data_IF_747605091664
#
_entry.id   IF_747605091664
#
_cell.length_a   1.000
_cell.length_b   1.000
_cell.length_c   1.000
_cell.angle_alpha   90.00
_cell.angle_beta   90.00
_cell.angle_gamma   90.00
#
_symmetry.space_group_name_H-M   'P 1'
#
loop_
_entity.id
_entity.type
_entity.pdbx_description
1 polymer ?
#
# COMPACT_ATOMS: atom_id res chain seq x y z
N UNK A 1 3.05 -12.51 -1.64
CA UNK A 1 1.57 -11.78 -1.04
C UNK A 1 1.19 -10.90 -2.27
N UNK A 2 0.21 -11.53 -2.90
CA UNK A 2 -0.72 -10.93 -3.67
C UNK A 2 -0.68 -9.39 -3.62
N UNK A 3 -0.10 -8.05 -4.18
CA UNK A 3 -0.16 -6.88 -3.87
C UNK A 3 -1.86 -6.57 -4.15
N UNK A 4 -2.47 -7.08 -5.17
CA UNK A 4 -3.62 -7.15 -5.96
C UNK A 4 -4.95 -7.04 -4.60
N UNK A 5 -4.64 -8.47 -4.17
CA UNK A 5 -5.41 -9.37 -2.90
C UNK A 5 -5.56 -7.96 -1.95
N UNK A 6 -4.26 -7.69 -1.04
CA UNK A 6 -3.92 -6.40 -0.33
C UNK A 6 -4.74 -4.76 -0.80
N UNK A 7 -4.81 -5.16 -2.19
CA UNK A 7 -5.22 -3.36 -2.63
C UNK A 7 -6.90 -3.56 -2.44
N UNK A 8 -7.75 -4.77 -2.66
CA UNK A 8 -8.65 -5.33 -2.94
C UNK A 8 -9.45 -5.40 -1.51
N UNK A 9 -8.78 -5.70 -0.11
CA UNK A 9 -8.57 -5.76 0.76
C UNK A 9 -9.12 -3.92 1.17
N UNK A 10 -8.02 -3.45 1.21
CA UNK A 10 -7.80 -1.91 1.26
C UNK A 10 -9.03 -1.41 0.70
N UNK A 11 -9.76 -1.59 -0.05
CA UNK A 11 -11.09 -1.10 -0.82
C UNK A 11 -12.25 -1.85 -0.24
N UNK A 12 -12.40 -2.54 -0.03
CA UNK A 12 -13.50 -3.46 0.58
C UNK A 12 -13.50 -2.98 2.22
N UNK A 13 -12.75 -2.29 3.16
CA UNK A 13 -12.92 -1.52 4.27
C UNK A 13 -13.02 -0.30 3.94
N UNK A 14 -12.63 0.44 3.21
CA UNK A 14 -12.89 1.83 3.16
C UNK A 14 -14.99 1.94 2.11
N UNK A 15 -15.61 0.53 1.69
CA UNK A 15 -16.63 0.59 1.74
C UNK A 15 -17.56 0.09 2.62
N UNK A 16 -16.98 -0.15 3.16
CA UNK A 16 -17.46 -0.22 5.29
C UNK A 16 -17.58 0.46 5.84
N UNK A 17 -16.77 1.57 5.74
CA UNK A 17 -16.76 2.59 6.44
C UNK A 17 -17.51 3.65 5.94
N UNK A 18 -17.49 3.84 4.87
CA UNK A 18 -19.08 4.19 3.76
C UNK A 18 -19.72 4.00 4.24
N UNK A 19 -20.10 3.25 4.24
CA UNK A 19 -22.12 2.69 4.65
C UNK A 19 -22.24 2.95 6.42
N UNK A 20 -21.32 2.74 7.01
CA UNK A 20 -21.36 2.84 8.45
C UNK A 20 -21.21 4.59 8.79
N UNK A 21 -20.53 5.29 8.14
CA UNK A 21 -20.16 6.80 8.07
C UNK A 21 -21.20 7.34 7.35
N UNK A 22 -22.10 6.68 6.38
CA UNK A 22 -23.14 7.32 6.01
C UNK A 22 -24.47 7.30 6.83
N UNK A 23 -24.90 5.80 7.35
CA UNK A 23 -25.74 5.40 8.27
C UNK A 23 -26.00 6.08 9.20
N UNK A 24 -24.84 6.56 10.09
CA UNK A 24 -24.50 7.32 11.20
C UNK A 24 -25.04 8.22 11.19
N UNK A 25 -24.19 9.15 10.12
CA UNK A 25 -24.66 10.47 9.37
C UNK A 25 -26.66 10.67 9.52
N UNK A 26 -27.14 9.47 8.51
CA UNK A 26 -28.60 9.59 8.52
C UNK A 26 -29.22 9.50 9.78
N UNK A 27 -28.96 8.76 10.45
CA UNK A 27 -29.45 8.39 11.95
C UNK A 27 -29.72 9.83 12.72
N UNK A 28 -28.74 11.06 12.56
CA UNK A 28 -28.76 11.70 13.44
C UNK A 28 -29.76 12.86 13.12
N UNK A 29 -30.58 12.52 11.70
CA UNK A 29 -31.51 13.57 11.25
C UNK A 29 -32.39 13.58 12.12
N UNK A 30 -33.12 14.39 13.17
CA UNK A 30 -34.32 14.27 14.48
C UNK A 30 -35.22 14.88 13.56
N UNK A 31 -34.51 15.51 12.70
CA UNK A 31 -36.00 16.48 11.87
C UNK A 31 -36.38 17.81 12.41
N UNK A 32 -35.57 18.16 13.35
CA UNK A 32 -35.60 19.88 14.30
C UNK A 32 -34.81 20.57 13.55
N UNK A 33 -33.98 20.42 13.32
CA UNK A 33 -32.56 20.91 12.04
C UNK A 33 -32.33 20.29 11.28
N UNK A 34 -32.21 21.18 9.80
CA UNK A 34 -32.32 20.64 8.34
C UNK A 34 -30.33 20.60 8.70
N UNK A 35 -29.56 19.41 8.45
CA UNK A 35 -27.99 18.82 8.38
C UNK A 35 -27.70 19.72 7.16
N UNK A 36 -26.29 20.63 7.79
CA UNK A 36 -25.63 21.56 6.61
C UNK A 36 -24.99 20.56 5.66
N UNK A 37 -24.99 19.04 6.02
CA UNK A 37 -24.14 18.47 5.21
C UNK A 37 -24.44 17.16 5.34
N UNK A 38 -25.13 16.81 3.74
CA UNK A 38 -25.90 15.65 3.23
C UNK A 38 -25.40 14.03 3.88
N UNK A 39 -25.86 13.07 3.83
CA UNK A 39 -24.91 12.00 4.61
C UNK A 39 -24.32 11.26 4.10
N UNK A 40 -24.25 11.42 2.59
CA UNK A 40 -23.80 11.45 1.54
C UNK A 40 -21.94 11.72 1.77
N UNK A 41 -21.21 12.91 2.27
CA UNK A 41 -20.32 13.31 2.30
C UNK A 41 -19.66 13.09 3.55
N UNK A 42 -20.44 12.72 4.81
CA UNK A 42 -19.79 11.56 6.07
C UNK A 42 -19.24 10.03 5.94
N UNK A 43 -20.11 9.46 4.44
CA UNK A 43 -19.32 8.38 4.25
C UNK A 43 -18.79 8.49 3.27
N UNK A 44 -18.24 9.85 2.24
CA UNK A 44 -17.00 9.67 1.86
C UNK A 44 -15.98 10.06 2.46
N UNK A 45 -16.17 11.13 3.20
CA UNK A 45 -14.83 11.20 4.34
C UNK A 45 -14.21 10.56 5.23
N UNK A 46 -15.56 9.06 5.65
CA UNK A 46 -14.91 7.68 5.97
C UNK A 46 -14.07 6.78 5.19
N UNK A 47 -14.46 6.56 3.85
CA UNK A 47 -13.92 5.90 3.27
C UNK A 47 -12.41 7.12 2.94
N UNK A 48 -12.45 8.05 2.42
CA UNK A 48 -11.27 8.86 2.17
C UNK A 48 -10.35 8.57 3.45
N UNK A 49 -10.62 8.95 4.97
CA UNK A 49 -9.68 8.61 5.82
C UNK A 49 -9.57 7.02 6.26
N UNK A 50 -9.77 6.40 5.84
CA UNK A 50 -9.28 4.54 5.80
C UNK A 50 -8.69 4.12 4.46
N UNK A 51 -9.00 4.56 3.55
CA UNK A 51 -8.26 4.18 2.05
C UNK A 51 -7.10 4.78 1.56
N UNK A 52 -6.93 6.36 1.79
CA UNK A 52 -5.66 7.28 1.73
C UNK A 52 -4.79 6.70 2.78
N UNK A 53 -4.82 6.31 4.00
CA UNK A 53 -3.54 6.70 4.49
C UNK A 53 -3.20 4.99 4.10
N UNK A 54 -3.79 4.36 4.06
CA UNK A 54 -3.23 2.59 4.06
C UNK A 54 -2.71 2.52 2.41
N UNK A 55 -3.07 3.43 1.74
CA UNK A 55 -2.71 3.42 -0.03
C UNK A 55 -0.91 4.21 0.20
N UNK A 56 -1.11 5.15 0.95
CA UNK A 56 0.11 5.94 0.94
C UNK A 56 1.13 5.14 2.03
N UNK A 57 1.00 4.26 2.80
CA UNK A 57 1.79 3.42 3.56
C UNK A 57 2.29 2.33 2.61
N UNK A 58 1.38 1.34 1.86
CA UNK A 58 1.91 0.68 1.00
C UNK A 58 2.73 1.61 -0.11
N UNK A 59 2.21 2.98 -0.87
CA UNK A 59 2.86 2.86 -1.63
C UNK A 59 4.99 2.95 -1.12
N UNK A 60 4.70 4.12 0.32
CA UNK A 60 5.87 4.09 1.18
C UNK A 60 6.85 2.37 0.95
N UNK A 61 5.98 1.47 1.36
CA UNK A 61 6.61 0.24 1.61
C UNK A 61 6.95 -0.18 0.78
N UNK A 62 6.00 -0.01 -0.62
CA UNK A 62 6.80 -1.15 -1.95
C UNK A 62 7.97 -0.18 -2.65
N UNK A 63 8.28 1.04 -2.61
CA UNK A 63 9.31 1.94 -3.12
C UNK A 63 10.36 1.43 -2.12
N UNK A 64 10.17 1.74 -0.79
CA UNK A 64 11.50 1.46 0.37
C UNK A 64 11.71 -0.25 0.84
N UNK A 65 11.07 -0.96 0.53
CA UNK A 65 11.14 -2.17 0.17
C UNK A 65 12.39 -2.80 -0.54
N UNK A 66 11.98 -2.65 -2.26
CA UNK A 66 12.89 -2.45 -3.41
C UNK A 66 13.77 -1.31 -2.80
N UNK A 67 14.04 -0.59 -2.81
CA UNK A 67 15.53 -0.12 -2.31
C UNK A 67 16.44 -0.75 -1.72
N UNK A 68 15.48 -0.30 -0.58
CA UNK A 68 16.30 -1.30 0.97
C UNK A 68 16.70 -2.84 0.52
N UNK A 69 15.85 -3.54 -0.26
CA UNK A 69 16.22 -5.11 -1.22
C UNK A 69 17.46 -4.51 -1.99
N UNK A 70 17.34 -4.26 -2.59
CA UNK A 70 18.49 -3.52 -3.61
C UNK A 70 20.01 -3.43 -2.94
N UNK A 71 19.96 -2.17 -1.71
CA UNK A 71 20.84 -1.84 -1.10
C UNK A 71 21.49 -3.01 -0.69
N UNK A 72 20.79 -3.97 0.35
CA UNK A 72 21.32 -4.72 1.15
C UNK A 72 21.54 -5.97 0.19
N UNK A 73 21.34 -6.40 -0.66
CA UNK A 73 21.96 -7.49 -1.67
C UNK A 73 23.06 -6.79 -2.09
N UNK A 74 23.85 -5.66 -2.84
CA UNK A 74 25.03 -5.62 -2.91
C UNK A 74 25.81 -5.27 -1.89
N UNK A 75 25.62 -5.17 -0.53
CA UNK A 75 26.16 -4.68 0.54
C UNK A 75 26.44 -6.64 1.02
N UNK A 76 25.70 -7.40 0.87
CA UNK A 76 25.86 -8.78 1.07
C UNK A 76 26.53 -9.75 0.53
N UNK A 77 27.13 -9.09 -0.83
CA UNK A 77 27.51 -9.48 -1.85
C UNK A 77 29.25 -9.74 -1.37
N UNK A 78 29.97 -10.61 -1.71
CA UNK A 78 31.40 -11.06 -1.24
C UNK A 78 31.95 -10.44 -2.24
N UNK A 79 32.89 -9.15 -1.42
CA UNK A 79 34.33 -8.71 -2.52
C UNK A 79 34.75 -9.95 -3.81
N UNK A 80 34.35 -10.05 -4.67
CA UNK A 80 35.07 -10.34 -5.54
C UNK A 80 36.53 -10.15 -6.45
N UNK A 81 37.01 -10.79 -6.55
CA UNK A 81 38.49 -10.18 -7.20
C UNK A 81 38.20 -9.91 -8.82
N UNK A 82 39.25 -8.59 -9.00
CA UNK A 82 38.81 -7.13 -9.47
C UNK A 82 38.63 -7.83 -11.22
N UNK A 83 39.08 -9.01 -11.54
CA UNK A 83 39.11 -9.45 -12.97
C UNK A 83 37.95 -9.92 -13.23
N UNK A 84 36.71 -10.39 -12.46
CA UNK A 84 35.42 -10.73 -12.96
C UNK A 84 34.17 -9.97 -12.32
N UNK A 85 34.59 -8.83 -11.61
CA UNK A 85 33.85 -8.29 -10.69
C UNK A 85 32.10 -7.53 -11.44
N UNK A 86 32.44 -7.15 -12.92
CA UNK A 86 31.25 -6.28 -13.50
C UNK A 86 30.02 -7.16 -13.94
N UNK A 87 30.62 -8.65 -14.76
CA UNK A 87 29.16 -9.29 -15.46
C UNK A 87 29.36 -10.33 -14.75
N UNK A 88 29.79 -10.72 -13.73
CA UNK A 88 29.29 -11.97 -12.86
C UNK A 88 28.40 -10.87 -11.53
N UNK A 89 28.61 -10.01 -11.16
CA UNK A 89 27.81 -8.94 -10.06
C UNK A 89 26.25 -8.89 -10.91
N UNK A 90 26.20 -8.40 -11.87
CA UNK A 90 24.73 -8.47 -12.69
C UNK A 90 24.18 -9.70 -12.59
N UNK A 91 25.03 -10.85 -12.93
CA UNK A 91 24.10 -11.96 -13.24
C UNK A 91 23.86 -12.94 -11.90
N UNK A 92 24.58 -12.57 -10.90
CA UNK A 92 24.33 -13.48 -9.17
C UNK A 92 22.97 -12.54 -9.21
N UNK A 93 23.24 -11.21 -8.81
CA UNK A 93 21.73 -10.09 -8.75
C UNK A 93 20.49 -10.48 -9.47
N UNK A 94 20.53 -11.01 -10.85
CA UNK A 94 19.52 -11.28 -11.67
C UNK A 94 19.11 -12.94 -11.14
N UNK A 95 20.27 -13.61 -10.72
CA UNK A 95 19.74 -14.97 -10.34
C UNK A 95 18.90 -14.98 -9.02
N UNK A 96 19.34 -14.09 -8.29
CA UNK A 96 18.27 -13.52 -6.79
C UNK A 96 16.97 -12.90 -7.48
N UNK A 97 17.12 -12.63 -8.09
CA UNK A 97 15.77 -11.98 -8.75
C UNK A 97 15.50 -12.56 -9.09
N UNK A 98 15.49 -13.76 -10.13
CA UNK A 98 15.24 -14.30 -10.50
C UNK A 98 14.20 -15.88 -9.80
N UNK A 99 15.17 -16.51 -8.99
CA UNK A 99 14.63 -16.83 -7.77
C UNK A 99 13.67 -16.55 -6.40
N UNK A 100 13.51 -14.90 -6.54
CA UNK A 100 12.72 -14.15 -5.76
C UNK A 100 11.10 -13.90 -6.34
N UNK A 101 11.51 -14.32 -7.65
CA UNK A 101 10.18 -13.80 -8.37
C UNK A 101 9.42 -15.23 -8.97
N UNK A 102 9.91 -16.48 -8.48
CA UNK A 102 9.94 -17.87 -8.91
C UNK A 102 9.96 -18.01 -10.69
#
# INVERSE_FOLDING_TARGET
MSSLLVLAIVVAVGLVAFFIGRQRAAAQDNGKVKPHSRAHYHGWWAFLLAVLPALLLLAVWTVGSSVYLDRHIHTALPERTVDSKVASEALDVSLVKSLARG
#
